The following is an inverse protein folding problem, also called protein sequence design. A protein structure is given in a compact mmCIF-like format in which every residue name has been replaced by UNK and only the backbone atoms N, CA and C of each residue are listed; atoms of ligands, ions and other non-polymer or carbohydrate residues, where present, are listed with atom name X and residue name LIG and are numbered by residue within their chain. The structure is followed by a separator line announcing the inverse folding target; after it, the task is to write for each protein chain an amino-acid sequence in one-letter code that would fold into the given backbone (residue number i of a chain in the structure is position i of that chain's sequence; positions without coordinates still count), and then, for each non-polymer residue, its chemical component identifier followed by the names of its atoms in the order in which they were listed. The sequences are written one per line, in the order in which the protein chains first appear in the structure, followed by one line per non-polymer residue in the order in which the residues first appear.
data_IF_491822479925
#
_entry.id   IF_491822479925
#
_cell.length_a   1.000
_cell.length_b   1.000
_cell.length_c   1.000
_cell.angle_alpha   90.00
_cell.angle_beta   90.00
_cell.angle_gamma   90.00
#
_symmetry.space_group_name_H-M   'P 1'
#
loop_
_entity.id
_entity.type
_entity.pdbx_description
1 polymer ?
#
# COMPACT_ATOMS: atom_id res chain seq x y z
N UNK A 1 17.49 -43.97 -27.26
CA UNK A 1 15.88 -43.57 -26.38
C UNK A 1 16.85 -43.00 -25.24
N UNK A 2 16.70 -42.42 -24.86
CA UNK A 2 16.25 -41.35 -23.44
C UNK A 2 15.18 -41.32 -23.38
N UNK A 3 14.24 -41.85 -22.63
CA UNK A 3 13.08 -41.57 -22.11
C UNK A 3 13.26 -40.69 -21.02
N UNK A 4 12.82 -39.38 -21.38
CA UNK A 4 12.52 -37.92 -20.70
C UNK A 4 11.22 -38.34 -19.97
N UNK A 5 11.14 -38.47 -18.72
CA UNK A 5 10.33 -39.11 -17.81
C UNK A 5 8.91 -37.72 -17.56
N UNK A 6 7.60 -38.45 -17.91
CA UNK A 6 6.62 -37.56 -18.26
C UNK A 6 6.29 -36.65 -16.58
N UNK A 7 7.03 -37.22 -15.79
CA UNK A 7 6.70 -37.09 -14.33
C UNK A 7 7.49 -35.48 -13.86
N UNK A 8 8.67 -35.52 -14.45
CA UNK A 8 9.57 -34.18 -14.56
C UNK A 8 8.97 -33.20 -15.18
N UNK A 9 8.37 -33.08 -16.28
CA UNK A 9 7.43 -32.22 -16.98
C UNK A 9 5.78 -32.02 -16.20
N UNK A 10 4.87 -32.84 -15.40
CA UNK A 10 4.15 -32.61 -14.92
C UNK A 10 4.63 -31.87 -13.53
N UNK A 11 5.58 -32.01 -13.19
CA UNK A 11 6.20 -31.50 -11.89
C UNK A 11 6.80 -29.88 -12.03
N UNK A 12 7.39 -29.83 -13.08
CA UNK A 12 7.53 -28.46 -13.77
C UNK A 12 6.16 -27.88 -14.18
N UNK A 13 5.16 -28.13 -14.70
CA UNK A 13 3.90 -27.75 -14.82
C UNK A 13 3.44 -27.14 -13.84
N UNK A 14 3.08 -28.11 -12.77
CA UNK A 14 2.51 -27.90 -11.08
C UNK A 14 3.43 -26.77 -10.11
N UNK A 15 4.87 -26.82 -10.69
CA UNK A 15 5.89 -25.72 -9.94
C UNK A 15 5.52 -24.22 -10.47
N UNK A 16 5.06 -23.89 -11.79
CA UNK A 16 4.61 -22.70 -12.53
C UNK A 16 3.44 -22.12 -11.99
N UNK A 17 2.85 -22.91 -11.94
CA UNK A 17 0.92 -22.29 -11.42
C UNK A 17 1.07 -22.06 -9.95
N UNK A 18 1.91 -22.41 -9.01
CA UNK A 18 1.86 -22.09 -7.65
C UNK A 18 3.16 -21.04 -7.24
N UNK A 19 3.72 -20.34 -8.05
CA UNK A 19 4.34 -18.91 -8.08
C UNK A 19 3.30 -18.02 -8.51
N UNK A 20 2.54 -17.47 -7.29
CA UNK A 20 2.09 -16.43 -7.87
C UNK A 20 3.04 -15.22 -8.53
N UNK A 21 2.93 -14.87 -9.57
CA UNK A 21 3.61 -13.85 -10.43
C UNK A 21 3.76 -12.62 -9.89
N UNK A 22 5.38 -13.02 -8.84
CA UNK A 22 5.97 -11.47 -8.05
C UNK A 22 6.07 -10.40 -9.03
N UNK A 23 6.00 -10.35 -10.61
CA UNK A 23 6.69 -9.80 -11.25
C UNK A 23 4.61 -9.00 -12.03
N UNK A 24 3.99 -9.40 -11.00
CA UNK A 24 1.99 -8.97 -11.56
C UNK A 24 2.12 -7.82 -10.94
N UNK A 25 2.90 -7.39 -9.17
CA UNK A 25 2.21 -6.67 -8.27
C UNK A 25 3.83 -5.48 -7.66
N UNK A 26 4.26 -5.15 -9.32
CA UNK A 26 5.29 -3.89 -8.85
C UNK A 26 4.89 -2.71 -8.75
N UNK A 27 4.90 -2.01 -8.21
CA UNK A 27 4.30 -0.63 -8.50
C UNK A 27 5.77 -0.05 -8.22
N UNK A 28 6.58 0.37 -9.18
CA UNK A 28 8.14 0.99 -8.75
C UNK A 28 7.47 2.58 -8.66
N UNK A 29 8.07 3.40 -7.63
CA UNK A 29 8.35 4.80 -7.34
C UNK A 29 6.65 5.26 -6.96
N UNK A 30 5.87 4.40 -6.63
CA UNK A 30 4.51 4.29 -5.97
C UNK A 30 4.16 4.53 -4.85
N UNK A 31 3.53 5.46 -4.41
CA UNK A 31 2.79 4.76 -2.93
C UNK A 31 1.98 4.30 -2.83
N UNK A 32 1.62 3.01 -2.20
CA UNK A 32 0.38 2.24 -2.35
C UNK A 32 -0.51 1.90 -0.96
N UNK A 33 -1.57 1.60 -1.49
CA UNK A 33 -2.60 1.70 -0.11
C UNK A 33 -4.26 0.68 -0.09
N UNK A 34 -4.52 0.15 1.10
CA UNK A 34 -4.97 -0.76 0.88
C UNK A 34 -5.62 -0.57 2.82
N UNK A 35 -6.98 -0.91 2.01
CA UNK A 35 -8.10 -0.82 3.36
C UNK A 35 -7.87 -1.39 4.54
N UNK A 36 -7.92 -1.13 6.00
CA UNK A 36 -7.26 -1.44 7.10
C UNK A 36 -9.37 -1.75 7.59
N UNK A 37 -9.27 -3.43 7.44
CA UNK A 37 -11.16 -3.92 8.34
C UNK A 37 -11.30 -3.00 9.52
N UNK A 38 -13.16 -2.97 9.62
CA UNK A 38 -13.73 -1.85 10.02
C UNK A 38 -13.47 -0.55 9.99
N UNK A 39 -12.14 0.09 9.97
CA UNK A 39 -11.71 1.58 10.25
C UNK A 39 -12.38 2.30 8.76
N UNK A 40 -11.65 1.19 7.41
CA UNK A 40 -11.78 2.19 6.58
C UNK A 40 -13.33 1.26 6.00
N UNK A 41 -13.73 0.82 6.70
CA UNK A 41 -15.27 0.98 6.33
C UNK A 41 -15.96 1.43 6.68
N UNK A 42 -16.12 2.52 7.66
CA UNK A 42 -16.57 3.71 8.44
C UNK A 42 -15.94 4.63 7.61
N UNK A 43 -14.34 4.77 7.20
CA UNK A 43 -14.05 6.29 6.63
C UNK A 43 -13.19 5.27 5.47
N UNK A 44 -13.78 5.40 4.39
CA UNK A 44 -13.18 4.76 3.35
C UNK A 44 -11.79 5.36 2.75
N UNK A 45 -11.62 6.92 3.01
CA UNK A 45 -10.00 7.21 2.95
C UNK A 45 -9.31 7.26 3.94
N UNK A 46 -8.95 6.63 5.05
CA UNK A 46 -8.19 6.49 5.96
C UNK A 46 -8.17 4.91 5.93
N UNK A 47 -6.68 4.34 5.52
CA UNK A 47 -6.15 3.11 5.10
C UNK A 47 -4.77 2.68 5.74
N UNK A 48 -4.13 1.55 5.25
CA UNK A 48 -2.54 1.38 5.67
C UNK A 48 -2.02 1.54 3.96
N UNK A 49 -0.63 2.69 4.79
CA UNK A 49 -0.30 2.88 3.58
C UNK A 49 1.05 2.07 3.18
N UNK A 50 2.44 1.88 1.90
CA UNK A 50 3.31 1.72 1.89
C UNK A 50 4.15 2.66 0.83
N UNK A 51 5.47 2.34 0.78
CA UNK A 51 6.47 2.97 -0.35
C UNK A 51 6.83 1.97 -1.08
N UNK A 52 6.81 2.29 -2.18
CA UNK A 52 7.13 1.28 -3.29
C UNK A 52 9.27 1.59 -3.61
N UNK A 53 10.06 0.80 -3.59
CA UNK A 53 11.48 0.86 -4.17
C UNK A 53 11.30 1.29 -5.90
N UNK A 54 12.11 1.83 -6.35
CA UNK A 54 12.65 1.86 -7.97
C UNK A 54 11.94 0.63 -8.51
N UNK A 55 12.30 -0.62 -7.42
CA UNK A 55 11.96 -1.78 -8.31
C UNK A 55 10.52 -2.54 -8.37
N UNK A 56 10.05 -1.57 -7.40
CA UNK A 56 7.86 -1.83 -7.04
C UNK A 56 8.33 -3.16 -5.65
N UNK A 57 8.92 -2.78 -5.34
CA UNK A 57 9.36 -3.88 -3.77
C UNK A 57 8.34 -3.07 -2.52
N UNK A 58 7.52 -2.91 -1.92
CA UNK A 58 6.46 -2.48 -1.11
C UNK A 58 7.29 -2.42 0.34
N UNK A 59 7.56 -1.56 1.13
CA UNK A 59 7.97 -1.52 2.35
C UNK A 59 6.78 -0.75 3.36
N UNK A 60 5.99 -1.18 3.91
CA UNK A 60 4.68 -0.73 4.92
C UNK A 60 5.34 -1.23 6.26
N UNK A 61 5.63 0.10 7.37
CA UNK A 61 5.04 -0.34 8.54
C UNK A 61 4.10 -1.22 8.85
N UNK A 62 4.17 -2.09 8.83
CA UNK A 62 2.83 -3.21 9.44
C UNK A 62 2.52 -2.86 11.36
N UNK A 63 3.40 -3.00 11.67
CA UNK A 63 3.26 -2.69 13.28
C UNK A 63 4.53 -2.41 13.93
N UNK A 64 4.46 -2.55 15.40
CA UNK A 64 5.43 -2.02 16.18
C UNK A 64 6.86 -2.81 15.85
N UNK A 65 8.11 -1.87 15.23
CA UNK A 65 9.26 -2.62 15.20
C UNK A 65 9.30 -3.19 13.80
N UNK A 66 8.30 -3.18 13.36
CA UNK A 66 8.20 -4.63 11.92
C UNK A 66 7.45 -3.71 10.42
N UNK A 67 8.75 -3.69 10.13
CA UNK A 67 8.62 -3.14 8.23
C UNK A 67 8.53 -4.23 7.56
N UNK A 68 7.26 -4.52 6.88
CA UNK A 68 7.38 -5.40 6.05
C UNK A 68 7.57 -5.27 5.06
N UNK A 69 8.00 -6.50 3.99
CA UNK A 69 8.66 -6.02 2.61
C UNK A 69 7.95 -7.24 1.62
N UNK A 70 6.95 -6.43 0.59
CA UNK A 70 5.98 -7.24 -0.60
C UNK A 70 4.84 -7.88 0.22
N UNK A 71 4.30 -7.79 1.57
CA UNK A 71 3.14 -8.57 2.05
C UNK A 71 2.57 -7.71 3.35
N UNK A 72 1.80 -6.37 2.60
CA UNK A 72 1.11 -4.96 3.45
C UNK A 72 0.43 -5.78 4.32
N UNK A 73 0.49 -5.31 5.50
CA UNK A 73 -0.42 -5.72 6.71
C UNK A 73 -1.71 -5.91 6.94
N UNK A 74 -2.30 -5.47 5.84
CA UNK A 74 -3.99 -5.74 5.55
C UNK A 74 -4.34 -6.11 4.48
N UNK A 75 -3.03 -7.10 3.82
CA UNK A 75 -3.39 -7.75 2.11
C UNK A 75 -3.10 -6.70 1.05
N UNK A 76 -3.37 -7.24 0.05
CA UNK A 76 -2.77 -6.19 -1.07
C UNK A 76 -2.87 -4.85 -1.56
N UNK A 77 -2.27 -4.01 -2.22
CA UNK A 77 -2.61 -2.60 -2.48
C UNK A 77 -4.35 -2.98 -3.03
N UNK A 78 -5.14 -2.17 -2.81
CA UNK A 78 -6.16 -1.43 -3.55
C UNK A 78 -5.68 -0.84 -4.77
N UNK A 79 -5.27 0.73 -4.03
CA UNK A 79 -4.79 1.75 -4.63
C UNK A 79 -3.32 2.23 -4.86
N UNK A 80 -3.01 2.92 -5.65
CA UNK A 80 -1.48 3.32 -5.84
C UNK A 80 -1.77 4.58 -6.44
N UNK A 81 -0.71 5.57 -6.05
CA UNK A 81 -0.35 6.65 -6.47
C UNK A 81 1.21 6.76 -6.72
N UNK A 82 1.53 6.29 -7.91
CA UNK A 82 2.91 7.18 -8.85
C UNK A 82 3.28 8.53 -8.43
N UNK A 83 4.58 8.36 -7.74
CA UNK A 83 5.30 9.91 -7.87
C UNK A 83 6.28 9.52 -9.50
N UNK A 84 6.54 11.17 -9.02
CA UNK A 84 7.77 11.68 -10.03
C UNK A 84 8.91 11.22 -9.21
N UNK A 85 9.96 10.56 -10.11
CA UNK A 85 11.19 10.29 -9.06
C UNK A 85 12.12 11.41 -9.79
N UNK A 86 11.32 12.48 -10.82
CA UNK A 86 12.72 13.47 -11.21
C UNK A 86 12.19 14.84 -9.93
N UNK A 87 11.39 14.65 -9.30
CA UNK A 87 10.96 15.55 -7.99
C UNK A 87 12.03 15.03 -7.22
N UNK A 88 13.17 13.97 -6.97
CA UNK A 88 14.09 14.03 -5.60
C UNK A 88 14.96 14.55 -5.82
N UNK A 89 15.71 15.18 -4.59
CA UNK A 89 16.28 16.10 -4.74
C UNK A 89 17.83 15.58 -5.25
N UNK A 90 18.90 15.69 -5.83
CA UNK A 90 20.04 15.13 -5.86
C UNK A 90 20.03 13.52 -7.67
N UNK A 91 18.31 13.57 -7.27
CA UNK A 91 17.62 12.71 -8.88
C UNK A 91 18.18 11.67 -8.75
N UNK A 92 17.45 10.48 -9.31
CA UNK A 92 17.46 8.98 -9.65
C UNK A 92 17.05 8.05 -8.73
N UNK A 93 17.23 6.46 -9.11
CA UNK A 93 16.54 5.73 -8.11
C UNK A 93 17.54 5.29 -7.14
N UNK A 94 18.62 5.42 -6.70
CA UNK A 94 19.59 5.33 -5.89
C UNK A 94 19.40 5.78 -4.58
N UNK A 95 18.81 7.38 -4.40
CA UNK A 95 18.64 8.42 -3.88
C UNK A 95 17.12 7.95 -3.14
N UNK A 96 16.16 7.47 -3.91
CA UNK A 96 14.74 7.09 -3.46
C UNK A 96 15.10 5.61 -2.79
N UNK A 97 15.55 4.78 -3.53
CA UNK A 97 15.80 3.53 -2.95
C UNK A 97 16.69 3.71 -1.52
N UNK A 98 17.95 4.44 -1.05
CA UNK A 98 18.54 4.71 0.04
C UNK A 98 17.57 4.73 0.93
N UNK A 99 16.49 6.75 0.46
CA UNK A 99 15.77 7.19 1.72
C UNK A 99 14.95 6.16 2.42
N UNK A 100 14.35 5.40 1.23
CA UNK A 100 12.85 4.25 1.37
C UNK A 100 13.56 3.35 2.37
N UNK A 101 14.97 2.89 2.46
CA UNK A 101 15.53 1.66 3.23
C UNK A 101 15.99 2.84 4.63
N UNK A 102 16.61 3.98 4.38
CA UNK A 102 16.90 4.35 5.99
C UNK A 102 15.98 4.75 6.69
N UNK A 103 14.58 4.94 6.01
CA UNK A 103 13.11 5.34 6.72
C UNK A 103 12.52 3.66 7.24
N UNK A 104 12.85 2.65 6.74
CA UNK A 104 12.56 1.30 7.13
C UNK A 104 13.38 1.09 8.02
N UNK A 105 14.66 1.40 8.05
CA UNK A 105 15.51 1.12 9.26
C UNK A 105 15.14 1.65 10.89
N UNK A 106 14.85 2.51 10.20
CA UNK A 106 14.10 3.66 11.68
C UNK A 106 13.15 3.34 12.15
N UNK A 107 12.04 2.98 11.04
CA UNK A 107 10.85 2.28 11.74
C UNK A 107 11.30 1.03 12.32
N UNK A 108 12.09 -0.04 12.08
CA UNK A 108 12.09 -1.11 13.08
C UNK A 108 12.30 -0.68 13.83
N UNK A 109 13.21 0.10 14.26
CA UNK A 109 13.60 0.48 15.64
C UNK A 109 12.41 1.68 16.78
N UNK A 110 11.06 1.81 15.69
CA UNK A 110 9.84 2.53 16.64
C UNK A 110 8.37 1.82 17.07
N UNK A 111 7.96 2.16 18.43
CA UNK A 111 6.79 1.04 18.19
C UNK A 111 5.58 2.07 17.74
N UNK A 112 4.81 1.59 17.32
CA UNK A 112 3.92 1.70 16.16
C UNK A 112 2.71 2.00 16.99
N UNK A 113 2.38 3.55 16.97
CA UNK A 113 1.19 4.10 17.24
C UNK A 113 -0.22 4.66 16.55
N UNK A 114 -1.30 4.07 16.29
CA UNK A 114 -2.35 4.54 15.14
C UNK A 114 -2.53 5.41 14.69
N UNK A 115 -2.20 6.42 15.50
CA UNK A 115 -2.99 8.24 15.52
C UNK A 115 -1.66 8.56 15.01
N UNK A 116 -0.29 8.62 15.36
CA UNK A 116 0.59 9.74 15.87
C UNK A 116 2.18 9.31 15.24
N UNK A 117 2.19 7.54 15.09
CA UNK A 117 3.61 7.30 14.72
C UNK A 117 2.76 6.03 13.74
N UNK A 118 2.44 6.04 12.48
CA UNK A 118 2.09 5.48 11.66
C UNK A 118 2.64 4.70 10.57
N UNK A 119 1.95 4.15 9.78
CA UNK A 119 2.22 3.96 8.40
C UNK A 119 2.53 5.16 7.27
N UNK A 120 1.53 5.75 7.35
CA UNK A 120 1.69 7.41 7.16
C UNK A 120 3.09 7.88 7.32
N UNK A 121 3.09 7.99 8.84
CA UNK A 121 4.85 8.63 9.12
C UNK A 121 5.55 8.05 8.75
N UNK A 122 5.86 6.80 8.74
CA UNK A 122 7.17 5.81 8.20
C UNK A 122 7.24 6.15 6.61
N UNK A 123 5.97 6.42 5.83
CA UNK A 123 6.11 7.23 4.55
C UNK A 123 6.72 8.42 3.86
N UNK A 124 6.40 9.63 5.00
CA UNK A 124 6.58 10.74 5.84
C UNK A 124 7.83 11.16 5.30
N UNK A 125 8.94 10.16 6.42
CA UNK A 125 9.87 10.19 6.84
C UNK A 125 10.45 9.63 5.16
N UNK A 126 10.20 9.20 4.42
CA UNK A 126 10.68 8.56 3.07
C UNK A 126 11.14 9.72 2.47
N UNK A 127 10.46 10.24 2.33
CA UNK A 127 9.79 11.60 1.59
C UNK A 127 10.40 12.61 1.86
N UNK A 128 10.57 12.77 3.08
CA UNK A 128 11.34 13.77 3.97
C UNK A 128 13.11 13.69 3.48
N UNK A 129 13.70 12.29 3.40
CA UNK A 129 14.75 11.97 3.85
C UNK A 129 15.52 12.06 2.14
N UNK A 130 14.46 11.69 1.10
CA UNK A 130 14.68 12.31 0.07
C UNK A 130 14.60 13.47 -0.69
N UNK A 131 13.59 14.38 0.11
CA UNK A 131 13.66 15.69 0.28
C UNK A 131 12.80 15.76 -1.09
N UNK A 132 11.75 14.94 -1.30
CA UNK A 132 10.87 15.17 -2.35
C UNK A 132 10.09 16.19 -2.50
N UNK A 133 9.90 17.13 -4.05
CA UNK A 133 9.50 17.74 -4.17
C UNK A 133 9.95 19.33 -3.81
N UNK A 134 11.25 19.12 -3.15
CA UNK A 134 12.47 20.53 -2.53
C UNK A 134 11.81 20.45 -1.42
N UNK A 135 10.61 18.95 -0.38
CA UNK A 135 10.43 19.63 0.80
C UNK A 135 10.87 18.56 1.65
N UNK A 136 10.91 18.77 3.25
CA UNK A 136 10.86 18.10 4.26
C UNK A 136 10.39 18.40 5.41
N UNK A 137 8.86 18.23 4.57
CA UNK A 137 7.73 19.18 5.52
C UNK A 137 6.56 17.47 5.41
N UNK A 138 6.96 16.77 4.73
CA UNK A 138 5.92 15.77 4.62
C UNK A 138 5.43 15.17 5.83
N UNK A 139 4.47 14.81 6.02
CA UNK A 139 3.90 14.24 6.83
C UNK A 139 2.22 13.37 6.74
N UNK A 140 1.91 12.89 7.78
CA UNK A 140 0.37 12.28 7.37
C UNK A 140 -0.58 12.61 6.63
N UNK A 141 -0.95 13.82 7.29
CA UNK A 141 -1.98 14.61 6.87
C UNK A 141 -2.23 14.70 5.33
N UNK A 142 -1.15 15.35 4.94
CA UNK A 142 -0.60 15.92 3.40
C UNK A 142 -0.66 14.33 2.87
N UNK A 143 0.03 13.55 3.34
CA UNK A 143 -0.36 11.80 2.14
C UNK A 143 -1.56 11.49 2.47
N UNK A 144 -2.07 11.45 3.17
CA UNK A 144 -3.85 10.70 3.28
C UNK A 144 -4.47 11.50 2.27
N UNK A 145 -4.51 13.00 2.45
CA UNK A 145 -5.20 13.84 1.22
C UNK A 145 -4.55 13.62 0.02
N UNK A 146 -3.51 13.53 -0.06
CA UNK A 146 -3.03 13.53 -1.60
C UNK A 146 -3.22 11.91 -2.36
N UNK A 147 -2.70 11.18 -1.35
CA UNK A 147 -3.11 9.59 -1.81
C UNK A 147 -4.75 9.78 -2.04
N UNK A 148 -5.59 10.19 -1.24
CA UNK A 148 -6.72 9.90 -1.66
C UNK A 148 -7.24 10.60 -3.06
N UNK A 149 -6.39 11.89 -3.44
CA UNK A 149 -6.75 12.59 -4.77
C UNK A 149 -6.08 11.79 -5.87
N UNK A 150 -5.06 11.54 -5.44
CA UNK A 150 -4.00 10.54 -6.37
C UNK A 150 -4.04 9.33 -6.82
N UNK A 151 -4.65 8.68 -6.08
CA UNK A 151 -4.86 7.36 -5.93
C UNK A 151 -5.43 6.67 -7.00
N UNK A 152 -5.09 5.54 -7.84
CA UNK A 152 -5.95 4.89 -8.73
C UNK A 152 -5.87 3.72 -7.77
N UNK A 153 -6.98 3.09 -8.61
CA UNK A 153 -7.46 1.83 -8.29
C UNK A 153 -6.50 0.77 -9.05
N UNK A 154 -6.09 -0.33 -8.35
CA UNK A 154 -5.33 -1.18 -9.03
C UNK A 154 -6.18 -1.98 -9.89
N UNK A 155 -7.23 -2.26 -9.62
CA UNK A 155 -8.33 -3.31 -10.40
C UNK A 155 -9.99 -2.83 -9.94
N UNK A 156 -11.14 -3.19 -10.71
CA UNK A 156 -12.00 -2.97 -10.05
C UNK A 156 -12.61 -3.72 -9.17
N UNK A 157 -12.21 -4.76 -9.23
CA UNK A 157 -12.19 -5.70 -7.64
C UNK A 157 -11.73 -4.91 -6.49
N UNK A 158 -11.04 -4.29 -6.61
CA UNK A 158 -10.03 -3.01 -5.55
C UNK A 158 -11.37 -1.96 -5.31
N UNK A 159 -11.93 -1.35 -6.85
CA UNK A 159 -12.45 -0.61 -6.04
C UNK A 159 -13.44 -1.35 -5.27
N UNK A 160 -14.64 -1.99 -5.56
CA UNK A 160 -15.94 -2.69 -4.95
C UNK A 160 -14.76 -2.76 -3.42
N UNK A 161 -13.72 -3.36 -3.70
CA UNK A 161 -13.45 -3.96 -1.94
C UNK A 161 -13.44 -2.43 -1.29
N UNK A 162 -12.45 -1.92 -1.72
CA UNK A 162 -12.54 -0.54 -0.86
C UNK A 162 -14.06 0.43 -0.61
N UNK A 163 -15.11 0.34 -1.12
CA UNK A 163 -15.87 1.10 -1.13
C UNK A 163 -17.26 0.71 -0.94
N UNK A 164 -17.63 -1.02 -1.15
CA UNK A 164 -18.60 -1.24 -0.82
C UNK A 164 -19.04 -1.66 0.34
N UNK A 165 -18.19 -2.02 1.38
CA UNK A 165 -18.14 -2.36 2.48
C UNK A 165 -19.01 -0.63 3.34
N UNK A 166 -18.64 0.40 3.03
CA UNK A 166 -18.87 1.90 3.16
C UNK A 166 -20.67 2.44 2.79
N UNK A 167 -20.36 1.57 1.54
CA UNK A 167 -21.90 2.21 1.11
C UNK A 167 -22.90 0.73 1.67
N UNK A 168 -22.48 0.02 1.88
CA UNK A 168 -23.77 -0.97 2.51
C UNK A 168 -24.06 -0.71 4.01
N UNK A 169 -22.90 0.35 5.01
CA UNK A 169 -23.48 0.50 6.43
C UNK A 169 -24.28 1.87 5.94
N UNK A 170 -23.85 2.74 5.29
CA UNK A 170 -24.81 3.49 4.55
C UNK A 170 -26.34 3.35 4.18
N UNK A 171 -26.15 2.61 3.24
CA UNK A 171 -27.38 2.17 2.96
C UNK A 171 -28.42 1.61 4.25
N UNK A 172 -28.04 0.57 5.28
CA UNK A 172 -28.84 -0.03 6.53
C UNK A 172 -29.00 1.36 7.30
N UNK A 173 -27.57 2.39 7.04
CA UNK A 173 -28.09 3.60 8.55
C UNK A 173 -29.77 4.00 7.60
N UNK A 174 -29.24 4.67 6.43
CA UNK A 174 -30.89 5.07 5.72
C UNK A 174 -31.83 4.18 5.85
N UNK A 175 -31.58 2.86 5.38
CA UNK A 175 -33.32 2.06 5.54
C UNK A 175 -33.67 2.14 6.88
N UNK A 176 -32.52 2.10 7.87
CA UNK A 176 -33.48 2.41 9.45
C UNK A 176 -33.75 4.16 9.74
N UNK A 177 -33.11 4.78 9.31
CA UNK A 177 -33.43 6.28 9.49
C UNK A 177 -34.72 6.14 9.06
N UNK A 178 -34.91 6.00 7.73
CA UNK A 178 -36.06 6.12 6.87
C UNK A 178 -37.66 5.70 7.68
N UNK A 179 -37.46 3.94 8.31
CA UNK A 179 -38.22 3.34 8.78
C UNK A 179 -38.81 4.13 9.98
N UNK A 180 -38.07 4.05 11.04
CA UNK A 180 -38.77 5.23 12.13
C UNK A 180 -38.68 6.34 11.99
N UNK A 181 -38.95 7.35 10.71
CA UNK A 181 -38.92 8.49 10.31
C UNK A 181 -40.49 8.30 9.53
N UNK A 182 -40.58 7.15 9.01
CA UNK A 182 -42.16 7.23 8.12
C UNK A 182 -43.18 6.60 9.12
N UNK A 183 -42.60 6.10 10.14
CA UNK A 183 -43.72 5.46 11.62
C UNK A 183 -44.41 6.19 11.89
#
# INVERSE_FOLDING_TARGET
MAEVDDTDIMMSYQGDFLKPDRKSSRYPYCIVWTPIPILSWLLPFIGHMGICTSSGVIRDFAGSYFVSEDNMGFGRPTKYWKLDVDKVCGSGAATWDKAVLDASEEYKCRPHNLCFDNCHSHVAMALNLMRYDNSTSWNMVNLCVLSFIHGKHVSWAAFLKTWLPFLMLCGVLATFILTFNLQ
#
